data_IF_318593998403
#
_entry.id   IF_318593998403
#
_cell.length_a   1.000
_cell.length_b   1.000
_cell.length_c   1.000
_cell.angle_alpha   90.00
_cell.angle_beta   90.00
_cell.angle_gamma   90.00
#
_symmetry.space_group_name_H-M   'P 1'
#
loop_
_entity.id
_entity.type
_entity.pdbx_description
1 polymer ?
#
# COMPACT_ATOMS: atom_id res chain seq x y z
N UNK A 1 -8.96 -29.27 34.70
CA UNK A 1 -8.08 -28.39 33.81
C UNK A 1 -9.07 -27.52 32.92
N UNK A 2 -9.33 -26.29 33.09
CA UNK A 2 -10.51 -26.29 32.26
C UNK A 2 -9.97 -23.90 32.31
N UNK A 3 -8.97 -23.69 32.89
CA UNK A 3 -8.43 -21.98 32.93
C UNK A 3 -8.05 -21.23 32.20
N UNK A 4 -6.76 -22.51 31.97
CA UNK A 4 -5.66 -22.31 31.08
C UNK A 4 -5.85 -21.96 29.42
N UNK A 5 -7.25 -22.52 28.88
CA UNK A 5 -7.41 -22.47 27.47
C UNK A 5 -7.81 -20.70 27.29
N UNK A 6 -8.41 -19.84 28.10
CA UNK A 6 -8.75 -18.79 27.93
C UNK A 6 -8.02 -17.36 27.43
N UNK A 7 -6.43 -17.69 28.83
CA UNK A 7 -4.79 -16.74 28.76
C UNK A 7 -4.71 -16.84 27.47
N UNK A 8 -4.58 -18.27 26.99
CA UNK A 8 -3.91 -18.01 25.40
C UNK A 8 -4.59 -17.81 24.40
N UNK A 9 -5.84 -17.59 23.97
CA UNK A 9 -6.35 -16.85 23.56
C UNK A 9 -6.90 -15.78 23.21
N UNK A 10 -6.21 -14.97 24.60
CA UNK A 10 -6.46 -13.68 24.48
C UNK A 10 -5.22 -13.10 24.15
N UNK A 11 -4.37 -13.43 24.84
CA UNK A 11 -2.95 -13.38 24.07
C UNK A 11 -2.39 -13.07 22.94
N UNK A 12 -3.32 -14.09 22.05
CA UNK A 12 -2.68 -14.26 20.71
C UNK A 12 -3.91 -13.48 20.03
N UNK A 13 -5.05 -12.92 20.56
CA UNK A 13 -5.93 -11.93 19.72
C UNK A 13 -5.59 -10.30 19.95
N UNK A 14 -4.52 -9.99 20.78
CA UNK A 14 -3.86 -8.74 21.20
C UNK A 14 -2.55 -8.74 20.37
N UNK A 15 -2.26 -10.03 20.15
CA UNK A 15 -0.56 -9.74 19.64
C UNK A 15 -1.29 -9.76 18.14
N UNK A 16 -2.42 -9.96 17.49
CA UNK A 16 -2.52 -10.44 16.14
C UNK A 16 -3.53 -8.75 15.99
N UNK A 17 -4.18 -8.27 16.96
CA UNK A 17 -4.04 -6.77 16.54
C UNK A 17 -3.54 -5.73 16.94
N UNK A 18 -2.58 -5.74 18.04
CA UNK A 18 -1.60 -5.15 18.26
C UNK A 18 -0.53 -4.96 17.28
N UNK A 19 -0.11 -5.84 16.05
CA UNK A 19 0.79 -5.13 15.44
C UNK A 19 0.41 -3.92 14.15
N UNK A 20 -1.03 -3.53 14.44
CA UNK A 20 -2.24 -3.63 13.07
C UNK A 20 -2.14 -2.00 13.02
N UNK A 21 -1.65 -0.58 14.40
CA UNK A 21 -2.13 0.32 14.36
C UNK A 21 -1.16 1.46 14.66
N UNK A 22 0.29 1.08 15.17
CA UNK A 22 1.14 2.36 15.35
C UNK A 22 2.51 2.33 15.49
N UNK A 23 2.92 1.21 14.19
CA UNK A 23 4.33 1.17 13.63
C UNK A 23 4.59 -0.21 12.63
N UNK A 24 3.61 -0.24 11.49
CA UNK A 24 4.49 -0.75 10.97
C UNK A 24 5.72 -1.15 10.15
N UNK A 25 6.79 -1.48 10.38
CA UNK A 25 7.88 -1.55 9.48
C UNK A 25 7.38 -1.90 8.15
N UNK A 26 7.85 -0.47 7.37
CA UNK A 26 7.40 -1.21 5.96
C UNK A 26 8.45 -1.87 5.45
N UNK A 27 7.96 -2.96 4.77
CA UNK A 27 8.90 -3.89 3.62
C UNK A 27 8.75 -3.16 2.30
N UNK A 28 10.05 -2.67 2.04
CA UNK A 28 10.57 -2.12 0.87
C UNK A 28 9.99 -3.36 -0.40
N UNK A 29 10.90 -4.01 0.13
CA UNK A 29 10.72 -4.76 -1.61
C UNK A 29 9.66 -5.72 -1.68
N UNK A 30 8.91 -6.46 -0.19
CA UNK A 30 7.80 -7.12 -0.30
C UNK A 30 6.33 -6.30 -0.60
N UNK A 31 6.01 -5.17 0.12
CA UNK A 31 4.94 -4.01 -0.21
C UNK A 31 5.14 -3.31 -1.21
N UNK A 32 6.25 -3.21 -2.25
CA UNK A 32 6.61 -3.08 -3.72
C UNK A 32 6.04 -3.97 -4.83
N UNK A 33 6.47 -5.09 -4.17
CA UNK A 33 6.03 -6.42 -4.92
C UNK A 33 4.35 -6.34 -5.35
N UNK A 34 3.90 -6.24 -4.30
CA UNK A 34 2.36 -6.23 -4.04
C UNK A 34 1.48 -5.18 -5.02
N UNK A 35 2.19 -3.68 -4.48
CA UNK A 35 1.58 -2.59 -4.90
C UNK A 35 1.90 -2.97 -6.62
N UNK A 36 3.23 -3.21 -7.25
CA UNK A 36 3.07 -3.10 -8.53
C UNK A 36 1.96 -4.23 -9.43
N UNK A 37 2.01 -5.82 -8.54
CA UNK A 37 0.63 -6.16 -9.24
C UNK A 37 -0.80 -5.65 -9.11
N UNK A 38 -0.85 -5.19 -8.00
CA UNK A 38 -2.14 -4.23 -7.68
C UNK A 38 -2.43 -3.50 -8.71
N UNK A 39 -1.50 -2.49 -9.07
CA UNK A 39 -1.51 -1.57 -10.42
C UNK A 39 -1.40 -2.39 -11.29
N UNK A 40 -0.94 -3.33 -11.60
CA UNK A 40 -0.83 -3.94 -13.23
C UNK A 40 -2.18 -4.48 -13.50
N UNK A 41 -2.89 -5.27 -12.35
CA UNK A 41 -4.05 -5.03 -12.53
C UNK A 41 -5.22 -3.79 -12.63
N UNK A 42 -5.36 -3.00 -12.24
CA UNK A 42 -5.78 -1.75 -12.16
C UNK A 42 -5.74 -1.55 -13.54
N UNK A 43 -4.60 -1.81 -14.30
CA UNK A 43 -4.59 -1.12 -15.64
C UNK A 43 -5.45 -2.25 -16.53
N UNK A 44 -5.79 -3.58 -16.19
CA UNK A 44 -6.38 -4.10 -17.21
C UNK A 44 -7.71 -4.40 -16.53
N UNK A 45 -8.52 -4.49 -15.44
CA UNK A 45 -9.39 -4.06 -14.93
C UNK A 45 -10.40 -3.15 -14.88
N UNK A 46 -10.11 -2.15 -14.24
CA UNK A 46 -11.20 -0.74 -14.15
C UNK A 46 -11.20 -0.54 -15.51
N UNK A 47 -12.22 0.11 -14.63
CA UNK A 47 -13.42 1.32 -16.09
C UNK A 47 -12.69 2.58 -16.21
N UNK A 48 -12.40 2.97 -15.29
CA UNK A 48 -11.79 4.21 -14.72
C UNK A 48 -10.69 4.69 -15.36
N UNK A 49 -9.69 3.74 -16.10
CA UNK A 49 -8.56 3.71 -16.12
C UNK A 49 -7.94 5.04 -17.45
N UNK A 50 -7.01 5.13 -17.85
CA UNK A 50 -6.49 6.08 -18.66
C UNK A 50 -5.88 5.82 -19.95
N UNK A 51 -6.09 4.08 -20.04
CA UNK A 51 -5.70 3.54 -21.28
C UNK A 51 -6.76 3.32 -22.44
N UNK A 52 -6.30 3.19 -23.21
CA UNK A 52 -7.43 2.35 -24.65
C UNK A 52 -7.58 1.17 -24.57
N UNK A 53 -8.50 0.16 -24.88
CA UNK A 53 -8.61 -1.00 -25.05
C UNK A 53 -7.71 -1.46 -26.04
N UNK A 54 -7.16 -0.52 -26.98
CA UNK A 54 -5.78 -1.26 -27.96
C UNK A 54 -4.70 -1.53 -26.80
N UNK A 55 -4.55 -0.20 -26.13
CA UNK A 55 -3.34 -0.60 -25.75
C UNK A 55 -3.50 -1.32 -24.34
N UNK A 56 -4.35 -1.94 -24.11
CA UNK A 56 -4.82 -3.11 -23.01
C UNK A 56 -4.44 -4.71 -23.42
N UNK A 57 -4.90 -4.34 -24.69
CA UNK A 57 -4.73 -5.72 -25.47
C UNK A 57 -2.90 -5.89 -26.03
N UNK A 58 -2.53 -5.28 -25.76
CA UNK A 58 -0.94 -5.54 -26.17
C UNK A 58 -0.15 -5.37 -24.31
N UNK A 59 -0.55 -5.16 -23.36
CA UNK A 59 -0.80 -4.86 -22.03
C UNK A 59 0.56 -6.26 -21.31
N UNK A 60 2.05 -6.20 -21.47
CA UNK A 60 2.19 -7.14 -21.08
C UNK A 60 3.40 -6.46 -19.01
N UNK A 61 2.83 -5.51 -18.64
CA UNK A 61 2.74 -4.57 -17.54
C UNK A 61 3.54 -2.97 -17.72
N UNK A 62 3.14 -2.77 -16.94
CA UNK A 62 4.13 -1.24 -16.50
C UNK A 62 5.63 -1.23 -16.15
N UNK A 63 6.00 -0.58 -16.90
CA UNK A 63 7.08 -0.27 -16.78
C UNK A 63 7.24 0.33 -15.31
N UNK A 64 8.60 -0.91 -14.18
CA UNK A 64 8.78 -0.06 -13.16
C UNK A 64 10.36 0.12 -13.08
N UNK A 65 11.04 1.02 -12.48
CA UNK A 65 12.46 1.41 -11.84
C UNK A 65 12.60 0.40 -10.91
N UNK A 66 14.00 -0.41 -10.63
CA UNK A 66 14.10 -1.35 -9.87
C UNK A 66 13.88 -0.81 -8.38
N UNK A 67 13.75 -1.47 -7.59
CA UNK A 67 13.49 -1.06 -6.34
C UNK A 67 14.61 -1.36 -5.56
N UNK A 68 14.92 0.37 -5.20
CA UNK A 68 15.94 0.75 -4.72
C UNK A 68 15.40 1.88 -3.11
N UNK A 69 15.84 0.97 -2.21
CA UNK A 69 15.19 0.94 -0.29
C UNK A 69 15.83 2.56 0.02
N UNK A 70 16.93 3.23 -0.72
CA UNK A 70 17.30 4.17 -0.32
C UNK A 70 16.92 5.01 -1.16
N UNK A 71 15.74 5.44 -1.64
CA UNK A 71 14.79 6.29 -2.12
C UNK A 71 13.44 6.77 -1.39
N UNK A 72 13.58 5.38 -0.20
CA UNK A 72 12.36 4.96 0.76
C UNK A 72 12.91 6.58 1.90
N UNK A 73 12.36 6.86 2.65
CA UNK A 73 12.73 8.19 3.74
C UNK A 73 11.18 7.97 5.15
N UNK A 74 11.53 8.48 5.90
CA UNK A 74 10.33 8.91 6.51
C UNK A 74 10.31 10.13 6.67
N UNK A 75 8.97 10.41 6.15
CA UNK A 75 8.34 12.13 5.87
C UNK A 75 7.66 11.77 7.36
N UNK A 76 8.07 13.32 8.20
CA UNK A 76 6.98 14.02 9.21
C UNK A 76 5.79 14.79 8.46
N UNK A 77 4.69 14.41 8.71
CA UNK A 77 3.21 15.01 8.50
C UNK A 77 2.78 16.13 9.52
N UNK A 78 2.90 17.27 8.87
CA UNK A 78 2.45 18.45 9.30
C UNK A 78 1.12 19.04 9.07
N UNK A 79 -0.04 18.91 9.99
CA UNK A 79 -1.12 19.58 9.58
C UNK A 79 -1.66 20.93 10.10
N UNK A 80 -0.51 21.40 10.61
CA UNK A 80 -0.84 22.75 11.76
C UNK A 80 -1.13 23.77 10.74
N UNK A 81 -1.40 23.91 9.48
CA UNK A 81 -1.75 24.93 8.55
C UNK A 81 -3.07 24.80 8.46
N UNK A 82 -3.80 25.59 7.74
CA UNK A 82 -5.13 25.94 7.45
C UNK A 82 -4.95 25.30 6.09
N UNK A 83 -6.47 24.10 5.62
CA UNK A 83 -6.13 23.96 4.07
C UNK A 83 -6.39 24.78 3.40
N UNK A 84 -5.36 24.68 2.04
CA UNK A 84 -5.34 25.72 0.65
C UNK A 84 -6.10 25.25 -0.39
N UNK A 85 -6.88 25.49 -1.01
CA UNK A 85 -7.26 25.15 -2.43
C UNK A 85 -5.93 25.28 -3.22
N UNK A 86 -4.92 24.03 -3.86
CA UNK A 86 -3.87 24.34 -4.65
C UNK A 86 -4.52 23.71 -5.98
N UNK A 87 -4.14 24.76 -6.88
CA UNK A 87 -5.06 24.55 -8.60
C UNK A 87 -3.49 23.40 -9.18
N UNK A 88 -3.30 21.69 -8.93
CA UNK A 88 -2.60 21.22 -9.75
C UNK A 88 -3.02 21.09 -11.26
N UNK A 89 -1.47 21.29 -12.08
CA UNK A 89 -2.05 20.66 -13.46
C UNK A 89 -1.96 19.22 -13.97
N UNK A 90 -2.87 19.50 -14.97
CA UNK A 90 -3.25 18.60 -15.31
C UNK A 90 -3.48 18.26 -16.90
N UNK A 91 -2.71 16.80 -17.84
CA UNK A 91 -2.79 16.96 -19.22
C UNK A 91 -4.26 16.21 -19.48
#
# INVERSE_FOLDING_TARGET
MKKNFKVFGLFIIVSLFGINLYGQSYDCKAENSQFRSDKNNWVVQDADKPFSSSDIAEFDGLFYYPVDCKYVFNGTLSRNKPMKIVNVETT
#
